data_IF_495966406540
#
_entry.id   IF_495966406540
#
_cell.length_a   1.000
_cell.length_b   1.000
_cell.length_c   1.000
_cell.angle_alpha   90.00
_cell.angle_beta   90.00
_cell.angle_gamma   90.00
#
_symmetry.space_group_name_H-M   'P 1'
#
loop_
_entity.id
_entity.type
_entity.pdbx_description
1 polymer ?
#
# COMPACT_ATOMS: atom_id res chain seq x y z
N UNK A 1 -10.82 31.82 4.87
CA UNK A 1 -9.86 30.65 4.65
C UNK A 1 -10.13 29.57 5.93
N UNK A 2 -11.10 29.23 5.89
CA UNK A 2 -11.40 27.89 6.69
C UNK A 2 -11.01 26.47 5.90
N UNK A 3 -11.28 26.90 4.67
CA UNK A 3 -11.32 25.54 3.75
C UNK A 3 -9.85 25.18 3.20
N UNK A 4 -8.84 25.68 3.81
CA UNK A 4 -7.34 25.91 3.70
C UNK A 4 -7.04 24.96 4.58
N UNK A 5 -7.13 24.95 6.15
CA UNK A 5 -6.94 24.69 7.10
C UNK A 5 -7.90 23.14 7.10
N UNK A 6 -9.32 23.18 6.61
CA UNK A 6 -9.92 21.69 6.49
C UNK A 6 -8.95 20.87 5.33
N UNK A 7 -8.67 21.11 4.43
CA UNK A 7 -8.18 20.64 2.96
C UNK A 7 -6.80 19.79 3.60
N UNK A 8 -6.11 21.19 4.49
CA UNK A 8 -4.96 20.59 5.11
C UNK A 8 -4.77 19.37 5.84
N UNK A 9 -5.39 18.75 6.55
CA UNK A 9 -6.33 17.98 7.65
C UNK A 9 -6.58 16.82 6.91
N UNK A 10 -7.59 17.22 6.08
CA UNK A 10 -8.05 15.47 5.36
C UNK A 10 -7.03 15.01 4.56
N UNK A 11 -6.06 16.12 3.99
CA UNK A 11 -4.67 15.26 3.36
C UNK A 11 -3.89 14.82 4.41
N UNK A 12 -3.88 14.99 5.38
CA UNK A 12 -2.92 14.56 6.20
C UNK A 12 -3.69 13.33 7.01
N UNK A 13 -4.85 13.12 6.54
CA UNK A 13 -5.65 11.78 7.14
C UNK A 13 -5.80 10.69 5.98
N UNK A 14 -5.87 11.18 4.95
CA UNK A 14 -5.56 10.73 3.77
C UNK A 14 -4.27 10.30 3.77
N UNK A 15 -3.00 10.79 3.83
CA UNK A 15 -1.92 10.47 4.06
C UNK A 15 -1.65 8.84 5.04
N UNK A 16 -2.04 9.12 6.07
CA UNK A 16 -2.26 8.37 7.07
C UNK A 16 -2.48 6.81 7.03
N UNK A 17 -4.03 7.19 6.60
CA UNK A 17 -4.82 5.78 5.83
C UNK A 17 -3.82 5.13 4.87
N UNK A 18 -3.07 5.72 3.59
CA UNK A 18 -2.41 5.28 2.57
C UNK A 18 -1.22 4.34 3.19
N UNK A 19 -0.47 5.21 4.34
CA UNK A 19 0.83 4.30 5.06
C UNK A 19 0.03 3.17 5.72
N UNK A 20 -0.98 3.24 6.24
CA UNK A 20 -1.53 2.23 7.14
C UNK A 20 -2.35 1.08 6.38
N UNK A 21 -2.70 1.05 4.91
CA UNK A 21 -2.84 0.55 3.72
C UNK A 21 -1.91 -0.70 3.17
N UNK A 22 -0.27 0.32 3.00
CA UNK A 22 0.69 -0.07 2.55
C UNK A 22 0.93 -1.24 3.72
N UNK A 23 1.06 -0.92 5.14
CA UNK A 23 1.92 -1.54 6.28
C UNK A 23 1.09 -3.20 5.72
N UNK A 24 -0.26 -2.92 6.43
CA UNK A 24 -1.49 -4.32 6.36
C UNK A 24 -1.19 -4.92 5.24
N UNK A 25 -1.04 -4.78 3.90
CA UNK A 25 -1.15 -5.72 3.17
C UNK A 25 0.85 -5.71 2.75
N UNK A 26 1.46 -5.24 3.45
CA UNK A 26 3.01 -6.21 3.09
C UNK A 26 2.76 -7.11 4.19
N UNK A 27 2.61 -7.22 5.18
CA UNK A 27 2.10 -8.05 6.09
C UNK A 27 1.66 -9.02 5.87
N UNK A 28 0.50 -8.95 5.05
CA UNK A 28 -0.19 -10.01 4.44
C UNK A 28 0.37 -10.34 3.11
N UNK A 29 1.16 -9.72 2.56
CA UNK A 29 1.95 -10.59 1.96
C UNK A 29 3.19 -11.48 1.94
N UNK A 30 4.20 -11.15 3.11
CA UNK A 30 5.01 -11.32 3.55
C UNK A 30 4.25 -12.74 4.27
N UNK A 31 3.03 -12.84 5.17
CA UNK A 31 2.69 -13.97 5.34
C UNK A 31 2.66 -15.17 4.19
N UNK A 32 1.27 -14.70 3.47
CA UNK A 32 1.43 -15.65 2.80
C UNK A 32 2.37 -15.90 1.48
N UNK A 33 3.66 -15.23 1.07
CA UNK A 33 4.76 -15.88 0.73
C UNK A 33 5.40 -17.05 1.57
N UNK A 34 5.56 -16.39 2.96
CA UNK A 34 5.99 -17.83 3.90
C UNK A 34 5.20 -19.03 4.19
N UNK A 35 4.10 -18.86 3.91
CA UNK A 35 3.23 -20.14 3.84
C UNK A 35 3.28 -21.02 2.48
N UNK A 36 3.73 -19.77 1.23
CA UNK A 36 4.22 -20.57 -0.24
C UNK A 36 5.44 -21.30 0.13
N UNK A 37 6.62 -20.88 0.93
CA UNK A 37 7.37 -21.46 1.18
C UNK A 37 7.55 -22.74 1.89
N UNK A 38 6.67 -22.94 2.56
CA UNK A 38 6.65 -23.88 3.38
C UNK A 38 5.60 -25.09 2.32
N UNK A 39 4.97 -24.68 1.37
CA UNK A 39 4.06 -25.50 0.89
C UNK A 39 4.64 -26.63 0.04
N UNK A 40 4.76 -27.97 -0.01
CA UNK A 40 5.29 -28.44 -1.15
C UNK A 40 4.30 -28.93 -2.22
N UNK A 41 2.86 -28.24 -2.29
CA UNK A 41 2.21 -28.24 -3.58
C UNK A 41 1.08 -27.26 -3.48
N UNK A 42 1.69 -26.21 -3.30
CA UNK A 42 0.56 -25.02 -3.28
C UNK A 42 -0.26 -25.05 -4.39
N UNK A 43 -1.54 -24.74 -4.00
CA UNK A 43 -2.66 -24.36 -5.39
C UNK A 43 -2.72 -23.15 -5.99
N UNK A 44 -2.47 -23.56 -7.59
CA UNK A 44 -2.51 -22.36 -8.32
C UNK A 44 -3.39 -21.07 -7.98
N UNK A 45 -4.50 -21.02 -7.58
CA UNK A 45 -5.36 -19.85 -6.86
C UNK A 45 -4.49 -19.43 -5.84
N UNK A 46 -3.80 -19.68 -4.82
CA UNK A 46 -3.28 -19.37 -3.96
C UNK A 46 -1.65 -18.53 -4.51
N UNK A 47 -1.47 -19.49 -4.98
CA UNK A 47 0.01 -18.55 -6.29
C UNK A 47 -0.56 -17.24 -6.66
N UNK A 48 -1.70 -17.40 -7.46
CA UNK A 48 -2.18 -16.27 -8.35
C UNK A 48 -2.65 -14.80 -7.19
N UNK A 49 -3.32 -15.49 -6.20
CA UNK A 49 -3.89 -14.37 -4.67
C UNK A 49 -2.54 -13.97 -4.26
N UNK A 50 -1.42 -14.22 -4.57
CA UNK A 50 -0.58 -13.56 -3.87
C UNK A 50 0.43 -12.63 -5.36
N UNK A 51 0.53 -12.88 -6.03
CA UNK A 51 1.24 -12.03 -6.99
C UNK A 51 0.12 -10.94 -7.08
N UNK A 52 -1.06 -10.95 -7.14
CA UNK A 52 -2.09 -9.80 -7.40
C UNK A 52 -2.07 -9.19 -5.81
N UNK A 53 -1.85 -9.88 -5.00
CA UNK A 53 -1.21 -8.57 -3.95
C UNK A 53 0.04 -7.93 -3.89
N UNK A 54 0.87 -8.69 -4.46
CA UNK A 54 2.23 -7.87 -4.60
C UNK A 54 1.96 -6.99 -5.89
N UNK A 55 0.72 -6.98 -6.91
CA UNK A 55 0.56 -6.17 -8.04
C UNK A 55 -0.14 -4.78 -7.73
N UNK A 56 -0.65 -4.73 -6.41
CA UNK A 56 -1.54 -3.98 -5.96
C UNK A 56 -0.36 -3.31 -4.87
N UNK A 57 0.36 -3.91 -3.64
CA UNK A 57 1.06 -3.23 -3.31
C UNK A 57 2.19 -2.22 -4.20
N UNK A 58 2.63 -2.73 -5.27
CA UNK A 58 3.45 -1.70 -6.22
C UNK A 58 2.84 -0.71 -6.75
N UNK A 59 1.36 -0.71 -7.11
CA UNK A 59 0.76 0.38 -7.20
C UNK A 59 0.75 1.25 -6.00
N UNK A 60 0.35 0.63 -4.87
CA UNK A 60 0.05 1.67 -3.80
C UNK A 60 1.66 2.23 -3.53
N UNK A 61 2.82 1.48 -3.50
CA UNK A 61 4.22 2.66 -3.59
C UNK A 61 4.38 3.15 -4.71
N UNK A 62 3.70 3.25 -5.48
CA UNK A 62 4.34 4.12 -6.88
C UNK A 62 3.35 5.28 -6.56
N UNK A 63 1.83 5.47 -5.93
CA UNK A 63 0.67 6.04 -5.45
C UNK A 63 1.68 6.92 -4.11
N UNK A 64 2.23 6.49 -3.56
CA UNK A 64 2.67 7.12 -2.52
C UNK A 64 4.11 7.97 -2.61
N UNK A 65 4.74 7.52 -3.34
CA UNK A 65 6.17 7.83 -3.99
C UNK A 65 5.77 9.24 -5.03
N UNK A 66 4.47 9.39 -5.35
CA UNK A 66 4.30 10.83 -6.62
C UNK A 66 3.50 11.40 -5.53
N UNK A 67 2.65 10.82 -4.50
CA UNK A 67 2.16 12.36 -3.59
C UNK A 67 3.35 12.65 -2.67
N UNK A 68 4.13 12.09 -1.99
CA UNK A 68 5.47 12.12 -1.45
C UNK A 68 6.15 13.36 -2.67
N UNK A 69 6.54 13.29 -3.93
CA UNK A 69 7.39 13.97 -4.70
C UNK A 69 6.53 15.39 -4.90
N UNK A 70 4.80 15.62 -5.18
CA UNK A 70 4.05 16.39 -5.35
C UNK A 70 3.99 17.39 -4.05
N UNK A 71 4.36 16.82 -2.54
CA UNK A 71 4.48 17.54 -1.53
C UNK A 71 5.47 18.49 -1.26
N UNK A 72 7.00 17.80 -1.79
CA UNK A 72 8.23 18.60 -1.64
C UNK A 72 8.35 19.64 -3.50
N UNK A 73 7.32 19.13 -4.35
CA UNK A 73 7.99 20.26 -5.07
C UNK A 73 6.44 21.73 -4.46
N UNK A 74 5.38 21.80 -3.83
CA UNK A 74 4.83 22.96 -3.58
C UNK A 74 5.26 23.40 -1.92
N UNK A 75 6.16 22.88 -1.24
CA UNK A 75 6.55 23.52 0.04
C UNK A 75 7.63 24.53 -0.41
#
# INVERSE_FOLDING_TARGET
MLGFRKKGVLRKEEEAMLYEMLERQKESIDYQKKLLAHSVDPSEELVNQVKRAEALYSLLLREARVRHRRKQKGS
#
